data_IF_050311964291
#
_entry.id   IF_050311964291
#
_cell.length_a   1.000
_cell.length_b   1.000
_cell.length_c   1.000
_cell.angle_alpha   90.00
_cell.angle_beta   90.00
_cell.angle_gamma   90.00
#
_symmetry.space_group_name_H-M   'P 1'
#
loop_
_entity.id
_entity.type
_entity.pdbx_description
1 polymer ?
#
# COMPACT_ATOMS: atom_id res chain seq x y z
N UNK A 1 23.33 -13.80 18.90
CA UNK A 1 23.24 -12.75 19.97
C UNK A 1 22.74 -11.27 19.69
N UNK A 2 22.44 -10.86 18.53
CA UNK A 2 22.26 -9.57 18.03
C UNK A 2 20.23 -9.77 17.82
N UNK A 3 19.47 -10.88 17.87
CA UNK A 3 18.11 -10.24 17.63
C UNK A 3 17.38 -9.41 18.79
N UNK A 4 17.99 -9.78 20.10
CA UNK A 4 17.63 -9.37 20.86
C UNK A 4 17.50 -7.76 20.93
N UNK A 5 18.68 -6.88 20.71
CA UNK A 5 18.69 -5.20 21.00
C UNK A 5 17.78 -5.04 19.64
N UNK A 6 17.83 -5.59 18.43
CA UNK A 6 16.52 -5.08 17.70
C UNK A 6 15.19 -5.36 17.72
N UNK A 7 15.13 -6.76 18.71
CA UNK A 7 13.72 -6.73 18.67
C UNK A 7 12.98 -5.85 19.66
N UNK A 8 13.82 -5.67 20.71
CA UNK A 8 13.80 -4.23 22.02
C UNK A 8 13.35 -2.80 21.01
N UNK A 9 14.31 -2.66 20.02
CA UNK A 9 13.88 -1.41 19.58
C UNK A 9 12.53 -1.63 18.71
N UNK A 10 12.17 -2.59 17.79
CA UNK A 10 11.07 -2.53 16.81
C UNK A 10 9.61 -2.21 18.28
N UNK A 11 10.21 -3.38 19.10
CA UNK A 11 9.23 -3.07 20.44
C UNK A 11 8.53 -2.03 20.78
N UNK A 12 9.63 -1.20 20.91
CA UNK A 12 9.53 0.23 20.93
C UNK A 12 8.79 1.13 20.29
N UNK A 13 8.91 1.52 18.77
CA UNK A 13 8.35 1.67 17.56
C UNK A 13 6.97 1.22 18.06
N UNK A 14 6.78 0.53 17.90
CA UNK A 14 5.81 -0.19 17.74
C UNK A 14 4.59 0.52 19.21
N UNK A 15 5.23 0.45 20.25
CA UNK A 15 5.10 0.94 21.64
C UNK A 15 4.44 1.95 21.58
N UNK A 16 5.54 3.29 20.91
CA UNK A 16 4.77 4.68 20.47
C UNK A 16 4.14 4.83 19.46
N UNK A 17 3.91 4.09 18.31
CA UNK A 17 2.78 4.14 17.45
C UNK A 17 1.14 3.52 17.85
N UNK A 18 1.60 3.00 18.77
CA UNK A 18 0.23 2.61 19.36
C UNK A 18 -0.24 1.29 18.97
N UNK A 19 0.47 0.52 18.38
CA UNK A 19 0.22 -0.95 17.98
C UNK A 19 0.02 -2.01 19.08
N UNK A 20 1.16 -1.84 20.19
CA UNK A 20 0.98 -2.48 21.50
C UNK A 20 1.06 -1.34 22.72
N UNK A 21 0.48 -1.69 23.91
CA UNK A 21 0.33 -1.06 24.74
C UNK A 21 1.55 -1.37 26.05
N UNK A 22 1.55 -0.73 26.71
CA UNK A 22 2.41 -1.01 27.84
C UNK A 22 2.76 -2.42 28.82
N UNK A 23 1.92 -2.93 28.40
CA UNK A 23 1.78 -4.35 28.90
C UNK A 23 1.87 -5.11 28.21
N UNK A 24 2.32 -5.44 26.37
CA UNK A 24 2.67 -6.02 25.35
C UNK A 24 0.95 -6.76 24.83
N UNK A 25 -0.08 -6.00 25.09
CA UNK A 25 -1.05 -6.41 24.36
C UNK A 25 -0.96 -5.64 23.19
N UNK A 26 -1.82 -6.69 21.93
CA UNK A 26 -1.73 -5.59 21.08
C UNK A 26 -3.06 -5.21 20.97
N UNK A 27 -2.86 -3.72 20.04
CA UNK A 27 -3.74 -2.72 20.49
C UNK A 27 -4.74 -2.75 18.71
N UNK A 28 -5.79 -1.80 18.70
CA UNK A 28 -6.60 -1.82 17.56
C UNK A 28 -5.72 -1.59 16.25
N UNK A 29 -4.87 -0.98 15.98
CA UNK A 29 -3.53 -0.68 15.15
C UNK A 29 -3.08 -2.15 14.99
N UNK A 30 -2.29 -2.69 16.01
CA UNK A 30 -2.01 -3.84 15.85
C UNK A 30 -2.54 -4.73 14.94
N UNK A 31 -4.00 -5.01 15.36
CA UNK A 31 -4.63 -6.32 14.82
C UNK A 31 -4.80 -5.52 13.19
N UNK A 32 -5.44 -3.87 12.92
CA UNK A 32 -5.51 -3.79 11.90
C UNK A 32 -3.95 -3.79 10.79
N UNK A 33 -2.89 -3.59 11.00
CA UNK A 33 -1.55 -3.82 10.85
C UNK A 33 -1.85 -5.68 10.04
N UNK A 34 -2.07 -6.33 11.16
CA UNK A 34 -1.76 -7.74 10.97
C UNK A 34 -2.86 -8.25 9.96
N UNK A 35 -3.72 -7.74 9.37
CA UNK A 35 -4.35 -7.75 8.24
C UNK A 35 -3.79 -7.98 7.07
N UNK A 36 -2.56 -6.50 6.54
CA UNK A 36 -2.00 -6.21 5.76
C UNK A 36 -0.90 -6.73 5.57
N UNK A 37 -1.14 -8.15 4.87
CA UNK A 37 0.35 -8.74 4.30
C UNK A 37 0.89 -9.28 2.68
N UNK A 38 0.05 -7.99 2.07
CA UNK A 38 0.17 -7.89 0.70
C UNK A 38 1.04 -6.98 0.37
N UNK A 39 1.02 -5.61 1.20
CA UNK A 39 1.74 -4.54 1.54
C UNK A 39 3.72 -4.70 1.79
N UNK A 40 4.51 -4.30 0.97
CA UNK A 40 5.80 -3.97 1.60
C UNK A 40 6.08 -3.25 2.60
N UNK A 41 5.05 -2.52 3.00
CA UNK A 41 5.22 -1.73 4.41
C UNK A 41 3.60 -1.46 5.37
N UNK A 42 3.58 -2.50 5.85
CA UNK A 42 2.18 -2.60 6.94
C UNK A 42 2.32 -1.49 7.51
N UNK A 43 2.98 -0.78 8.29
CA UNK A 43 3.00 0.45 9.20
C UNK A 43 2.86 1.25 8.71
N UNK A 44 3.25 1.81 7.45
CA UNK A 44 2.98 2.84 6.74
C UNK A 44 1.10 2.73 6.01
N UNK A 45 0.91 1.97 5.40
CA UNK A 45 -0.78 1.38 5.15
C UNK A 45 -1.58 1.52 6.51
N UNK A 46 -0.96 1.09 7.51
CA UNK A 46 -1.93 1.57 8.42
C UNK A 46 -1.57 3.09 8.73
N UNK A 47 -0.94 3.71 9.46
CA UNK A 47 -0.88 5.02 9.43
C UNK A 47 -1.71 5.66 8.40
N UNK A 48 -1.65 5.66 7.32
CA UNK A 48 -2.48 5.96 6.23
C UNK A 48 -3.87 5.86 6.44
N UNK A 49 -4.43 4.72 6.76
CA UNK A 49 -5.80 4.10 7.27
C UNK A 49 -6.14 5.19 7.93
N UNK A 50 -5.44 5.14 9.51
CA UNK A 50 -5.56 5.68 10.28
C UNK A 50 -5.64 7.41 10.39
N UNK A 51 -5.20 7.81 9.76
CA UNK A 51 -4.90 9.27 9.22
C UNK A 51 -5.75 10.02 8.56
N UNK A 52 -7.05 8.68 8.23
CA UNK A 52 -8.02 9.50 7.55
C UNK A 52 -8.05 10.27 5.83
N UNK A 53 -6.81 9.50 5.35
CA UNK A 53 -6.31 10.30 4.32
C UNK A 53 -7.22 9.25 3.06
N UNK A 54 -7.85 8.24 3.26
CA UNK A 54 -8.52 8.08 2.45
C UNK A 54 -10.01 8.34 1.82
N UNK A 55 -10.45 9.34 2.89
CA UNK A 55 -12.02 9.75 3.21
C UNK A 55 -12.16 10.84 2.06
N UNK A 56 -11.25 11.48 1.67
CA UNK A 56 -11.57 12.13 0.62
C UNK A 56 -11.19 11.61 -1.14
N UNK A 57 -10.85 10.71 -1.24
CA UNK A 57 -10.27 10.30 -2.12
C UNK A 57 -11.25 9.35 -3.03
N UNK A 58 -11.31 9.63 -4.32
CA UNK A 58 -12.28 7.88 -5.29
C UNK A 58 -11.80 6.58 -5.23
N UNK A 59 -12.43 5.68 -5.66
CA UNK A 59 -11.97 4.75 -5.50
C UNK A 59 -10.65 4.50 -6.30
N UNK A 60 -10.14 4.83 -7.52
CA UNK A 60 -9.24 4.70 -8.46
C UNK A 60 -8.20 5.40 -7.78
N UNK A 61 -8.07 6.38 -7.04
CA UNK A 61 -7.42 7.13 -6.70
C UNK A 61 -6.70 6.42 -5.31
N UNK A 62 -7.57 5.69 -4.57
CA UNK A 62 -7.15 5.14 -3.79
C UNK A 62 -6.50 3.47 -4.06
N UNK A 63 -6.88 2.94 -5.32
CA UNK A 63 -6.09 1.89 -6.00
C UNK A 63 -4.63 1.80 -6.66
N UNK A 64 -4.39 3.40 -7.02
CA UNK A 64 -3.52 3.86 -7.62
C UNK A 64 -2.00 4.53 -6.47
N UNK A 65 -2.78 5.01 -4.83
CA UNK A 65 -2.19 5.16 -3.96
C UNK A 65 -1.28 3.76 -3.44
N UNK A 66 -2.31 2.59 -3.07
CA UNK A 66 -1.74 1.69 -2.49
C UNK A 66 -0.88 0.35 -3.78
N UNK A 67 -1.02 0.67 -5.05
CA UNK A 67 -0.10 0.71 -6.10
C UNK A 67 1.62 0.60 -5.17
N UNK A 68 1.72 2.27 -5.11
CA UNK A 68 2.78 2.18 -4.50
C UNK A 68 3.59 1.46 -3.44
N UNK A 69 2.85 0.28 -2.57
CA UNK A 69 2.88 -0.04 -1.41
C UNK A 69 3.52 -1.80 -1.92
N UNK A 70 2.54 -2.03 -3.16
CA UNK A 70 2.29 -3.19 -3.99
C UNK A 70 3.36 -3.68 -4.24
N UNK A 71 3.86 -2.71 -5.17
CA UNK A 71 4.48 -2.65 -6.54
C UNK A 71 6.39 -2.69 -6.11
N UNK A 72 6.78 -3.91 -6.39
CA UNK A 72 8.11 -4.37 -5.96
C UNK A 72 8.68 -4.71 -7.30
N UNK A 73 9.47 -3.71 -7.73
CA UNK A 73 10.44 -3.72 -8.98
C UNK A 73 11.88 -3.10 -8.80
N UNK A 74 12.70 -4.13 -9.05
CA UNK A 74 13.89 -3.49 -8.27
C UNK A 74 15.22 -3.50 -9.65
N UNK A 75 16.08 -1.75 -9.27
CA UNK A 75 16.67 -1.72 -10.42
C UNK A 75 16.40 -1.44 -11.62
N UNK A 76 15.11 -1.01 -12.16
CA UNK A 76 14.66 -0.61 -13.34
C UNK A 76 14.45 1.04 -13.22
N UNK A 77 14.79 1.91 -14.10
CA UNK A 77 14.09 3.26 -14.02
C UNK A 77 12.91 3.14 -14.99
N UNK A 78 11.99 3.09 -13.76
CA UNK A 78 10.48 3.19 -14.86
C UNK A 78 10.53 4.29 -15.23
N UNK A 79 9.67 4.37 -16.22
CA UNK A 79 8.72 5.81 -17.23
C UNK A 79 8.13 6.60 -15.58
N UNK A 80 8.44 7.80 -15.90
CA UNK A 80 8.24 8.59 -15.00
C UNK A 80 6.17 8.48 -14.84
N UNK A 81 5.99 8.86 -14.04
CA UNK A 81 4.38 8.82 -14.22
C UNK A 81 3.97 10.32 -14.45
N UNK A 82 2.73 10.34 -15.26
CA UNK A 82 2.58 11.52 -15.14
C UNK A 82 1.11 11.85 -14.16
N UNK A 83 1.19 12.07 -13.21
CA UNK A 83 0.63 12.30 -12.11
C UNK A 83 -0.77 13.37 -12.27
N UNK A 84 -1.76 13.16 -11.46
CA UNK A 84 -2.78 14.04 -11.35
C UNK A 84 -2.62 14.68 -10.26
N UNK A 85 -3.40 16.63 -10.13
CA UNK A 85 -2.66 16.84 -8.50
C UNK A 85 -3.30 16.02 -7.37
N UNK A 86 -4.13 15.20 -7.44
CA UNK A 86 -4.55 14.47 -6.17
C UNK A 86 -3.97 13.12 -6.49
N UNK A 87 -3.07 12.79 -7.18
CA UNK A 87 -2.28 11.64 -6.86
C UNK A 87 -0.90 12.10 -6.52
N UNK A 88 -0.16 13.14 -7.14
CA UNK A 88 0.34 14.01 -6.31
C UNK A 88 0.54 14.10 -4.77
N UNK A 89 -0.57 14.76 -4.63
CA UNK A 89 -0.80 15.15 -2.95
C UNK A 89 -0.70 13.42 -2.15
N UNK A 90 -1.44 12.61 -2.84
CA UNK A 90 -1.15 11.33 -2.35
C UNK A 90 -0.18 10.45 -2.26
N UNK A 91 0.83 10.55 -3.24
CA UNK A 91 2.60 10.54 -3.51
C UNK A 91 3.40 11.45 -1.54
N UNK A 92 2.67 12.85 -1.95
CA UNK A 92 3.39 13.52 -1.04
C UNK A 92 3.36 12.96 0.66
N UNK A 93 1.63 12.52 0.77
CA UNK A 93 1.38 12.03 2.05
C UNK A 93 1.49 10.90 2.74
N UNK A 94 2.08 9.87 1.04
CA UNK A 94 2.68 8.97 1.92
C UNK A 94 4.57 8.65 2.25
N UNK A 95 4.89 10.02 1.78
CA UNK A 95 6.17 10.23 2.08
C UNK A 95 6.06 11.20 3.41
N UNK A 96 5.26 11.88 3.33
CA UNK A 96 5.41 12.42 5.29
C UNK A 96 5.00 11.64 6.08
N UNK A 97 4.22 10.67 5.80
CA UNK A 97 4.39 9.82 7.25
C UNK A 97 4.88 8.51 6.85
N UNK A 98 5.95 8.18 5.52
CA UNK A 98 6.73 7.46 5.94
C UNK A 98 8.02 7.95 6.59
N UNK A 99 7.85 9.37 6.51
CA UNK A 99 9.01 10.36 7.54
C UNK A 99 8.87 10.12 8.73
N UNK A 100 7.55 10.64 8.71
CA UNK A 100 7.23 10.18 10.64
C UNK A 100 7.48 8.87 11.25
N UNK A 101 7.20 7.95 10.70
CA UNK A 101 7.21 6.15 10.66
C UNK A 101 8.86 6.25 11.01
N UNK A 102 9.90 7.16 10.06
CA UNK A 102 11.13 6.61 10.39
C UNK A 102 11.56 7.22 11.24
N UNK A 103 11.32 8.82 11.40
CA UNK A 103 11.45 9.31 12.98
C UNK A 103 11.78 8.81 13.63
N UNK A 104 10.39 8.27 14.16
CA UNK A 104 10.24 7.37 15.36
C UNK A 104 10.99 6.26 15.41
N UNK A 105 11.47 5.42 14.37
CA UNK A 105 12.33 4.47 14.12
C UNK A 105 13.70 4.88 14.29
N UNK A 106 14.53 6.15 14.16
CA UNK A 106 15.38 6.78 14.28
C UNK A 106 15.43 7.25 16.03
N UNK A 107 14.66 7.61 16.57
CA UNK A 107 14.44 7.55 18.13
C UNK A 107 14.53 6.61 18.89
N UNK A 108 13.89 5.31 18.45
CA UNK A 108 14.35 3.94 19.05
C UNK A 108 15.46 3.31 18.18
N UNK A 109 17.03 4.01 17.91
CA UNK A 109 17.76 3.67 17.46
C UNK A 109 17.87 2.18 16.11
N UNK A 110 16.53 2.35 15.62
CA UNK A 110 16.64 1.50 14.84
C UNK A 110 17.29 1.75 13.64
N UNK A 111 18.53 0.61 13.08
CA UNK A 111 19.43 0.72 11.79
C UNK A 111 18.72 1.01 10.70
N UNK A 112 17.99 1.85 10.23
CA UNK A 112 16.99 1.86 9.21
C UNK A 112 17.06 3.14 8.40
N UNK A 113 18.07 3.72 6.94
CA UNK A 113 18.42 4.68 6.14
C UNK A 113 16.92 5.49 5.42
N UNK A 114 16.64 6.78 5.47
CA UNK A 114 15.40 7.32 4.82
C UNK A 114 15.72 6.52 3.41
N UNK A 115 16.87 6.33 2.73
CA UNK A 115 16.76 5.71 1.07
C UNK A 115 16.48 4.35 1.22
N UNK A 116 16.58 3.54 2.40
CA UNK A 116 16.12 2.37 2.33
C UNK A 116 14.45 2.47 2.74
N UNK A 117 13.81 3.60 3.55
CA UNK A 117 12.67 2.85 4.47
C UNK A 117 12.24 3.73 2.76
N UNK A 118 12.46 4.65 2.01
CA UNK A 118 11.32 5.48 0.80
C UNK A 118 11.62 4.42 -0.46
N UNK A 119 12.77 3.01 -0.80
CA UNK A 119 12.11 2.13 -1.55
C UNK A 119 11.25 1.38 -1.58
N UNK A 120 10.21 1.46 -0.43
CA UNK A 120 9.26 0.87 -0.08
C UNK A 120 7.79 1.35 -0.40
N UNK A 121 8.08 2.89 -1.58
CA UNK A 121 7.20 3.86 -1.83
C UNK A 121 7.31 3.36 -3.70
N UNK A 122 6.69 3.09 -4.11
CA UNK A 122 7.16 2.80 -5.98
C UNK A 122 5.98 3.72 -6.57
N UNK A 123 6.35 4.64 -7.40
CA UNK A 123 5.22 5.52 -7.79
C UNK A 123 5.31 4.97 -9.19
N UNK A 124 5.88 4.04 -9.77
CA UNK A 124 5.75 3.33 -11.37
C UNK A 124 4.88 3.07 -11.98
N UNK A 125 3.82 2.07 -10.97
CA UNK A 125 2.62 2.04 -11.26
C UNK A 125 1.13 2.70 -10.90
N UNK A 126 1.51 4.19 -10.67
CA UNK A 126 0.67 4.56 -10.11
C UNK A 126 -0.33 5.21 -10.89
N UNK A 127 -0.02 5.81 -12.03
CA UNK A 127 -0.68 6.20 -13.10
C UNK A 127 -1.23 5.21 -14.21
N UNK A 128 -0.25 4.05 -14.03
CA UNK A 128 -1.11 2.46 -14.86
C UNK A 128 -2.59 2.20 -14.31
N UNK A 129 -2.10 2.05 -12.92
CA UNK A 129 -3.25 1.19 -11.74
C UNK A 129 -4.53 2.35 -11.81
N UNK A 130 -4.38 4.03 -11.90
CA UNK A 130 -5.16 4.85 -12.03
C UNK A 130 -6.02 5.14 -12.83
N UNK A 131 -5.65 4.79 -14.51
CA UNK A 131 -6.26 4.76 -16.19
C UNK A 131 -6.83 3.36 -15.81
N UNK A 132 -6.01 2.27 -15.31
CA UNK A 132 -6.67 0.85 -15.14
C UNK A 132 -8.18 1.08 -14.39
N UNK A 133 -7.80 1.90 -13.46
CA UNK A 133 -9.52 1.58 -12.39
C UNK A 133 -10.08 2.32 -13.40
N UNK A 134 -10.24 3.36 -14.27
CA UNK A 134 -10.95 4.42 -14.99
C UNK A 134 -11.71 3.74 -16.37
N UNK A 135 -10.89 2.17 -16.56
CA UNK A 135 -11.78 1.70 -17.82
C UNK A 135 -11.10 2.10 -18.69
N UNK A 136 -9.44 2.15 -18.79
CA UNK A 136 -8.78 2.31 -19.86
C UNK A 136 -8.63 0.90 -20.51
N UNK A 137 -8.45 0.51 -21.92
CA UNK A 137 -8.19 -0.77 -21.96
C UNK A 137 -6.82 -1.29 -22.10
N UNK A 138 -6.61 -2.48 -21.48
CA UNK A 138 -4.81 -3.03 -21.23
C UNK A 138 -3.98 -3.07 -22.13
N UNK A 139 -4.35 -2.88 -23.42
CA UNK A 139 -3.36 -2.53 -24.55
C UNK A 139 -2.77 -1.22 -23.99
N UNK A 140 -3.91 0.13 -23.71
CA UNK A 140 -3.60 1.24 -23.62
C UNK A 140 -2.71 1.93 -22.63
N UNK A 141 -3.15 0.98 -21.10
CA UNK A 141 -2.18 0.95 -20.04
C UNK A 141 -1.29 0.83 -20.16
N UNK A 142 -0.67 -0.30 -21.27
CA UNK A 142 0.39 -0.99 -21.37
C UNK A 142 1.72 0.15 -22.28
N UNK A 143 0.61 1.26 -22.38
CA UNK A 143 2.04 2.28 -23.74
C UNK A 143 2.29 3.45 -22.51
N UNK A 144 1.64 3.29 -21.11
CA UNK A 144 1.78 4.37 -20.24
C UNK A 144 3.40 4.11 -19.44
N UNK A 145 3.98 2.71 -19.68
CA UNK A 145 4.97 2.29 -18.84
C UNK A 145 5.69 1.36 -19.58
N UNK A 146 7.11 1.11 -19.17
CA UNK A 146 7.88 0.28 -20.03
C UNK A 146 8.15 -1.09 -19.46
N UNK A 147 7.00 -0.86 -18.06
CA UNK A 147 7.05 -2.13 -17.35
C UNK A 147 6.23 -3.43 -18.05
N UNK A 148 6.85 -4.82 -17.73
CA UNK A 148 6.22 -5.70 -18.40
C UNK A 148 4.76 -5.95 -17.79
N UNK A 149 4.27 -6.34 -19.48
CA UNK A 149 2.84 -6.50 -18.70
C UNK A 149 2.50 -7.64 -17.69
N UNK A 150 3.30 -8.85 -17.97
CA UNK A 150 3.17 -9.94 -16.82
C UNK A 150 3.01 -9.12 -15.36
N UNK A 151 3.89 -8.04 -14.96
CA UNK A 151 4.38 -7.29 -13.78
C UNK A 151 3.18 -6.56 -13.61
N UNK A 152 2.76 -5.64 -14.58
CA UNK A 152 1.24 -4.94 -14.45
C UNK A 152 -0.18 -5.97 -14.00
N UNK A 153 -0.36 -7.26 -14.69
CA UNK A 153 -1.20 -8.16 -14.43
C UNK A 153 -1.08 -8.90 -12.60
N UNK A 154 0.35 -8.95 -12.58
CA UNK A 154 0.19 -9.16 -10.86
C UNK A 154 0.13 -8.57 -9.64
N UNK A 155 0.63 -7.20 -10.05
CA UNK A 155 0.50 -5.64 -9.49
C UNK A 155 -1.08 -5.53 -9.21
N UNK A 156 -2.03 -5.83 -10.60
CA UNK A 156 -3.30 -5.82 -10.30
C UNK A 156 -3.84 -6.35 -9.18
N UNK A 157 -3.39 -8.16 -9.69
CA UNK A 157 -4.11 -9.46 -8.94
C UNK A 157 -3.99 -9.09 -7.01
N UNK A 158 -2.25 -8.54 -6.85
CA UNK A 158 -1.34 -8.38 -5.88
C UNK A 158 -2.94 -6.73 -5.11
N UNK A 159 -2.80 -6.00 -5.32
CA UNK A 159 -3.68 -4.92 -5.34
C UNK A 159 -5.83 -5.03 -4.87
N UNK A 160 -5.90 -6.59 -5.70
CA UNK A 160 -7.49 -6.78 -5.06
C UNK A 160 -7.12 -7.84 -4.20
N UNK A 161 -6.45 -8.38 -3.81
CA UNK A 161 -5.81 -8.76 -2.41
C UNK A 161 -5.36 -7.82 -1.58
N UNK A 162 -4.81 -6.71 -1.44
CA UNK A 162 -4.78 -5.60 -0.75
C UNK A 162 -6.24 -5.09 -0.27
N UNK A 163 -6.70 -5.06 -1.28
CA UNK A 163 -8.26 -4.33 -1.30
C UNK A 163 -9.49 -4.85 -0.49
N UNK A 164 -8.90 -6.59 -0.51
CA UNK A 164 -9.44 -7.60 0.70
C UNK A 164 -9.37 -7.38 1.95
N UNK A 165 -7.92 -7.68 2.09
CA UNK A 165 -7.39 -7.17 3.49
C UNK A 165 -7.47 -5.54 4.48
N UNK A 166 -7.37 -4.49 3.24
CA UNK A 166 -8.29 -3.22 4.18
C UNK A 166 -9.62 -3.54 4.13
N UNK A 167 -10.49 -4.11 3.64
CA UNK A 167 -12.13 -4.70 3.64
C UNK A 167 -11.67 -4.98 5.18
N UNK A 168 -11.11 -5.86 5.05
CA UNK A 168 -11.18 -6.80 6.73
C UNK A 168 -10.71 -5.88 7.88
N UNK A 169 -9.68 -4.73 7.38
CA UNK A 169 -9.06 -3.35 8.47
C UNK A 169 -10.75 -2.88 9.01
N UNK A 170 -10.78 -2.34 7.67
CA UNK A 170 -12.38 -1.62 7.92
C UNK A 170 -13.30 -2.01 8.56
N UNK A 171 -13.72 -3.22 8.46
CA UNK A 171 -14.48 -3.74 9.38
C UNK A 171 -14.09 -3.86 11.15
N UNK A 172 -12.67 -4.22 11.41
CA UNK A 172 -12.28 -4.53 12.54
C UNK A 172 -11.78 -2.77 13.46
N UNK A 173 -12.26 -2.06 12.40
CA UNK A 173 -12.13 -0.61 12.95
C UNK A 173 -13.49 0.16 13.00
N UNK A 174 -14.89 -0.57 12.89
CA UNK A 174 -16.15 0.29 12.26
C UNK A 174 -16.26 1.02 11.21
N UNK A 175 -15.06 0.94 9.68
CA UNK A 175 -15.24 2.55 8.98
C UNK A 175 -16.23 1.78 7.99
N UNK A 176 -17.29 1.96 7.92
CA UNK A 176 -18.53 1.62 6.81
C UNK A 176 -17.94 2.15 5.53
N UNK A 177 -17.52 3.75 5.41
CA UNK A 177 -16.89 4.35 4.28
C UNK A 177 -15.69 3.82 3.66
N UNK A 178 -15.21 3.35 4.33
CA UNK A 178 -14.13 2.73 3.82
C UNK A 178 -14.04 1.43 3.46
N UNK A 179 -14.98 0.66 4.01
CA UNK A 179 -15.30 -0.22 3.37
C UNK A 179 -15.84 -0.99 2.34
N UNK A 180 -16.90 -0.10 2.15
CA UNK A 180 -17.43 0.66 0.61
C UNK A 180 -17.10 0.80 -0.31
N UNK A 181 -16.16 1.56 -0.26
CA UNK A 181 -14.74 2.51 -0.62
C UNK A 181 -14.06 1.47 -1.53
N UNK A 182 -13.59 0.55 -0.81
CA UNK A 182 -12.49 -0.55 -0.90
C UNK A 182 -13.04 -1.58 -1.54
N UNK A 183 -14.83 -2.22 -1.33
CA UNK A 183 -15.29 -2.85 -2.26
C UNK A 183 -15.54 -1.84 -4.31
N UNK A 184 -15.87 -1.05 -4.34
CA UNK A 184 -16.02 -0.63 -4.95
C UNK A 184 -14.77 -0.50 -5.92
N UNK A 185 -13.34 -0.15 -5.21
CA UNK A 185 -12.12 0.12 -6.04
C UNK A 185 -11.96 -1.52 -6.67
N UNK A 186 -12.21 -2.49 -5.47
CA UNK A 186 -11.60 -3.90 -5.97
C UNK A 186 -12.15 -4.07 -7.35
N UNK A 187 -13.82 -3.93 -7.66
CA UNK A 187 -14.70 -4.01 -8.37
C UNK A 187 -14.01 -3.58 -10.09
N UNK A 188 -13.83 -2.48 -9.14
CA UNK A 188 -12.98 -1.28 -10.70
C UNK A 188 -11.79 -2.13 -11.42
N UNK A 189 -10.99 -2.26 -10.61
CA UNK A 189 -9.58 -3.10 -10.96
C UNK A 189 -9.97 -4.65 -11.45
N UNK A 190 -11.35 -5.12 -10.99
CA UNK A 190 -11.47 -6.93 -11.22
C UNK A 190 -11.78 -6.76 -12.84
N UNK A 191 -11.09 -6.26 -14.03
CA UNK A 191 -12.05 -6.60 -15.44
C UNK A 191 -10.98 -7.33 -15.78
N UNK A 192 -11.66 -8.08 -17.12
CA UNK A 192 -10.58 -8.35 -18.53
C UNK A 192 -9.44 -9.67 -17.77
N UNK A 193 -8.66 -9.52 -19.55
CA UNK A 193 -7.64 -10.18 -19.10
C UNK A 193 -6.66 -10.74 -17.86
N UNK A 194 -7.08 -9.93 -17.27
CA UNK A 194 -6.07 -9.99 -15.48
C UNK A 194 -6.98 -10.52 -14.43
N UNK A 195 -8.07 -11.11 -14.86
CA UNK A 195 -8.55 -12.39 -14.38
C UNK A 195 -9.31 -13.25 -15.20
N UNK A 196 -8.88 -13.52 -16.14
CA UNK A 196 -8.84 -14.63 -16.84
C UNK A 196 -8.82 -16.01 -16.56
N UNK A 197 -9.25 -16.88 -16.85
CA UNK A 197 -9.36 -18.01 -15.87
C UNK A 197 -7.96 -19.09 -16.25
N UNK A 198 -6.82 -19.13 -15.46
CA UNK A 198 -6.04 -20.24 -15.69
C UNK A 198 -5.78 -21.52 -16.30
N UNK A 199 -5.25 -21.33 -17.72
CA UNK A 199 -5.35 -22.71 -18.87
C UNK A 199 -5.24 -23.71 -17.86
N UNK A 200 -5.01 -23.89 -17.15
CA UNK A 200 -4.83 -25.13 -16.46
C UNK A 200 -5.26 -25.52 -15.35
N UNK A 201 -6.81 -24.83 -15.07
CA UNK A 201 -7.83 -25.24 -14.61
C UNK A 201 -8.90 -25.64 -15.19
N UNK A 202 -8.61 -26.06 -16.51
CA UNK A 202 -9.69 -26.25 -17.18
C UNK A 202 -9.84 -28.11 -17.30
#
# INVERSE_FOLDING_TARGET
>A
MRLMPEFRQRLQVLQMLNYVDDGRAVLLKGRVARELNTVTCSLLATEIIFDNALDTLEPEEIVAMFSCLVFEEKGRQVTEPSLTPTLQACHQKLQETAKFVLGIQRECCVDVTEQEYMKNINIGLMEVVFEWGRGLPFSDICTLTDVQEGTIVRCIIRLDETCREIKSAARLIGDSSLFTKMEEASEKIKRDIVFATSLYVS
#
